data_IF_451500901822
#
_entry.id   IF_451500901822
#
_cell.length_a   1.000
_cell.length_b   1.000
_cell.length_c   1.000
_cell.angle_alpha   90.00
_cell.angle_beta   90.00
_cell.angle_gamma   90.00
#
_symmetry.space_group_name_H-M   'P 1'
#
loop_
_entity.id
_entity.type
_entity.pdbx_description
1 polymer ?
#
# COMPACT_ATOMS: atom_id res chain seq x y z
N UNK A 1 -28.79 -37.89 -9.63
CA UNK A 1 -28.08 -37.11 -10.66
C UNK A 1 -28.06 -36.05 -9.26
N UNK A 2 -26.63 -36.22 -8.80
CA UNK A 2 -26.58 -35.14 -7.93
C UNK A 2 -24.53 -35.31 -8.00
N UNK A 3 -24.64 -34.36 -8.74
CA UNK A 3 -23.14 -33.74 -8.99
C UNK A 3 -22.64 -32.54 -9.79
N UNK A 4 -22.98 -31.74 -9.12
CA UNK A 4 -22.55 -30.38 -9.49
C UNK A 4 -22.76 -29.73 -8.14
N UNK A 5 -21.23 -29.59 -7.03
CA UNK A 5 -21.00 -29.10 -5.51
C UNK A 5 -19.56 -29.17 -5.97
N UNK A 6 -18.97 -29.44 -6.21
CA UNK A 6 -17.45 -29.67 -6.44
C UNK A 6 -16.54 -28.43 -7.77
N UNK A 7 -16.69 -27.65 -7.54
CA UNK A 7 -16.06 -26.58 -8.03
C UNK A 7 -15.38 -25.59 -7.24
N UNK A 8 -15.37 -25.70 -5.70
CA UNK A 8 -14.79 -24.94 -5.33
C UNK A 8 -13.02 -24.80 -5.42
N UNK A 9 -12.84 -24.58 -6.40
CA UNK A 9 -11.90 -24.42 -7.30
C UNK A 9 -11.06 -23.91 -5.79
N UNK A 10 -9.93 -24.33 -5.24
CA UNK A 10 -8.66 -24.14 -4.53
C UNK A 10 -7.67 -23.03 -5.31
N UNK A 11 -8.20 -21.71 -5.59
CA UNK A 11 -7.61 -20.58 -5.92
C UNK A 11 -7.15 -20.39 -4.31
N UNK A 12 -5.75 -21.25 -4.53
CA UNK A 12 -4.57 -20.45 -3.89
C UNK A 12 -4.29 -19.10 -4.23
N UNK A 13 -4.46 -17.96 -4.14
CA UNK A 13 -4.25 -16.81 -4.57
C UNK A 13 -2.83 -16.56 -4.25
N UNK A 14 -2.24 -17.76 -4.67
CA UNK A 14 -0.58 -17.22 -4.58
C UNK A 14 -0.69 -15.42 -4.92
N UNK A 15 -0.44 -14.88 -3.80
CA UNK A 15 0.18 -13.15 -3.99
C UNK A 15 1.39 -13.00 -4.29
N UNK A 16 1.68 -12.68 -5.56
CA UNK A 16 2.84 -12.09 -5.55
C UNK A 16 3.13 -10.63 -5.01
N UNK A 17 4.01 -10.58 -3.94
CA UNK A 17 4.20 -9.21 -3.27
C UNK A 17 5.49 -9.54 -3.88
N UNK A 18 5.67 -8.65 -4.65
CA UNK A 18 7.02 -8.11 -5.40
C UNK A 18 7.06 -6.64 -4.09
N UNK A 19 8.16 -6.53 -3.62
CA UNK A 19 8.95 -5.18 -3.54
C UNK A 19 9.94 -5.39 -4.01
N UNK A 20 11.12 -4.73 -4.01
CA UNK A 20 12.28 -4.38 -4.20
C UNK A 20 13.32 -4.80 -3.34
N UNK A 21 13.45 -5.96 -2.73
CA UNK A 21 14.71 -6.24 -1.56
C UNK A 21 16.21 -5.61 -2.31
N UNK A 22 16.83 -5.13 -0.76
CA UNK A 22 17.98 -4.42 -1.51
C UNK A 22 19.14 -5.80 -1.48
N UNK A 23 18.97 -7.12 -1.28
CA UNK A 23 19.42 -8.06 -1.76
C UNK A 23 19.25 -8.48 -3.26
N UNK A 24 18.39 -8.12 -4.23
CA UNK A 24 17.76 -8.30 -5.54
C UNK A 24 18.18 -6.92 -6.59
N UNK A 25 18.88 -5.84 -5.98
CA UNK A 25 18.62 -4.75 -6.76
C UNK A 25 20.26 -4.49 -7.53
N UNK A 26 21.10 -5.46 -7.29
CA UNK A 26 22.25 -5.24 -8.35
C UNK A 26 22.31 -5.31 -9.50
N UNK A 27 23.22 -5.03 -10.37
CA UNK A 27 22.75 -5.35 -11.89
C UNK A 27 22.85 -6.66 -12.38
N UNK A 28 23.76 -7.21 -11.71
CA UNK A 28 23.39 -8.87 -11.89
C UNK A 28 22.19 -9.28 -11.38
N UNK A 29 21.44 -9.25 -10.27
CA UNK A 29 20.00 -9.98 -10.38
C UNK A 29 19.07 -8.98 -11.47
N UNK A 30 18.83 -8.22 -11.86
CA UNK A 30 18.68 -7.61 -12.62
C UNK A 30 18.23 -7.95 -14.17
N UNK A 31 20.24 -7.56 -15.21
CA UNK A 31 19.89 -8.61 -15.94
C UNK A 31 19.50 -10.07 -15.87
N UNK A 32 20.08 -11.31 -14.68
CA UNK A 32 19.54 -11.96 -15.01
C UNK A 32 18.40 -12.20 -14.54
N UNK A 33 17.13 -11.44 -14.22
CA UNK A 33 16.08 -10.89 -13.79
C UNK A 33 15.73 -12.42 -12.53
N UNK A 34 16.38 -12.46 -11.56
CA UNK A 34 16.58 -13.55 -10.86
C UNK A 34 16.40 -12.60 -9.45
N UNK A 35 15.62 -12.89 -8.81
CA UNK A 35 15.10 -12.41 -7.01
C UNK A 35 15.33 -13.81 -5.83
N UNK A 36 16.27 -14.14 -6.22
CA UNK A 36 16.29 -16.10 -4.74
C UNK A 36 17.34 -15.50 -3.66
N UNK A 37 17.37 -14.67 -2.80
CA UNK A 37 18.72 -13.83 -1.90
C UNK A 37 18.62 -15.51 -1.09
N UNK A 38 19.33 -15.22 -0.42
CA UNK A 38 20.10 -16.43 0.63
C UNK A 38 18.71 -15.60 1.88
N UNK A 39 18.58 -17.06 2.77
CA UNK A 39 18.05 -16.79 3.75
C UNK A 39 19.00 -16.92 5.23
N UNK A 40 19.27 -15.84 5.74
CA UNK A 40 20.08 -15.91 6.85
C UNK A 40 20.56 -17.32 7.70
N UNK A 41 19.46 -18.07 7.97
CA UNK A 41 19.41 -19.49 8.99
C UNK A 41 20.10 -20.36 8.13
N UNK A 42 19.97 -20.90 6.66
CA UNK A 42 21.56 -21.52 6.45
C UNK A 42 21.99 -21.30 5.21
N UNK A 43 22.00 -19.61 4.73
CA UNK A 43 22.68 -19.07 3.65
C UNK A 43 22.47 -19.74 2.30
N UNK A 44 21.26 -20.83 2.17
CA UNK A 44 21.01 -20.82 0.87
C UNK A 44 19.72 -20.13 0.18
N UNK A 45 20.03 -20.06 -0.76
CA UNK A 45 18.66 -19.56 -2.30
C UNK A 45 17.29 -19.77 -1.55
N UNK A 46 16.51 -18.75 -0.64
CA UNK A 46 14.93 -19.08 -0.58
C UNK A 46 15.05 -19.96 0.89
N UNK A 47 16.19 -20.29 1.50
CA UNK A 47 16.45 -21.08 2.46
C UNK A 47 15.57 -22.39 2.27
N UNK A 48 16.21 -22.93 0.95
CA UNK A 48 16.09 -24.56 0.17
C UNK A 48 16.29 -25.08 1.26
N UNK A 49 17.76 -25.40 2.21
CA UNK A 49 18.52 -26.11 2.81
C UNK A 49 17.64 -26.65 4.12
N UNK A 50 16.88 -25.63 4.23
CA UNK A 50 16.24 -25.77 5.37
C UNK A 50 14.57 -26.05 4.82
N UNK A 51 14.09 -26.36 3.77
CA UNK A 51 13.23 -26.97 3.15
C UNK A 51 11.95 -25.64 3.40
N UNK A 52 12.73 -24.04 3.21
CA UNK A 52 11.76 -23.34 3.54
C UNK A 52 11.02 -23.12 2.33
N UNK A 53 11.41 -22.95 1.44
CA UNK A 53 10.87 -22.37 -0.44
C UNK A 53 12.33 -23.01 -1.22
N UNK A 54 11.62 -22.63 -2.66
CA UNK A 54 12.87 -22.73 -3.59
C UNK A 54 13.11 -21.40 -4.66
N UNK A 55 13.57 -21.24 -5.35
CA UNK A 55 13.78 -20.48 -6.40
C UNK A 55 13.30 -21.05 -7.61
N UNK A 56 12.43 -20.40 -8.16
CA UNK A 56 11.15 -20.70 -9.16
C UNK A 56 10.64 -19.66 -10.12
N UNK A 57 9.97 -19.98 -11.60
CA UNK A 57 9.68 -18.67 -12.29
C UNK A 57 8.53 -18.58 -11.78
N UNK A 58 8.57 -16.83 -12.22
CA UNK A 58 7.09 -16.11 -11.57
C UNK A 58 5.62 -16.88 -12.13
N UNK A 59 4.74 -16.75 -11.25
CA UNK A 59 3.43 -16.88 -12.03
C UNK A 59 2.90 -15.97 -12.11
N UNK A 60 2.36 -15.43 -13.74
CA UNK A 60 1.65 -15.22 -14.53
C UNK A 60 0.34 -14.70 -14.45
N UNK A 61 -0.64 -13.68 -13.65
CA UNK A 61 -1.63 -13.51 -14.46
C UNK A 61 -2.19 -13.71 -15.47
N UNK A 62 -3.17 -14.95 -16.15
CA UNK A 62 -3.68 -15.06 -17.40
C UNK A 62 -5.29 -14.35 -17.50
N UNK A 63 -5.44 -13.35 -16.77
CA UNK A 63 -7.22 -12.82 -16.75
C UNK A 63 -6.61 -11.49 -18.45
N UNK A 64 -7.91 -11.72 -18.66
CA UNK A 64 -7.96 -10.67 -19.61
C UNK A 64 -7.17 -8.88 -18.99
N UNK A 65 -6.94 -8.00 -20.05
CA UNK A 65 -6.21 -6.81 -19.49
C UNK A 65 -7.95 -5.98 -19.46
N UNK A 66 -8.07 -5.25 -18.68
CA UNK A 66 -9.10 -4.13 -18.74
C UNK A 66 -8.89 -3.15 -19.81
N UNK A 67 -10.10 -2.55 -20.37
CA UNK A 67 -10.07 -1.71 -21.31
C UNK A 67 -9.76 -0.42 -21.04
N UNK A 68 -9.38 -0.32 -19.77
CA UNK A 68 -8.66 1.29 -19.84
C UNK A 68 -7.48 1.41 -20.09
N UNK A 69 -6.64 0.22 -20.30
CA UNK A 69 -5.40 0.47 -20.52
C UNK A 69 -4.94 -0.32 -21.96
N UNK A 70 -4.85 0.68 -23.33
CA UNK A 70 -5.16 -0.05 -24.59
C UNK A 70 -3.30 -0.34 -24.85
N UNK A 71 -2.17 0.18 -24.17
CA UNK A 71 -0.87 -0.59 -24.30
C UNK A 71 -0.66 -1.98 -24.02
N UNK A 72 0.55 -1.91 -24.85
CA UNK A 72 1.48 -3.06 -24.12
C UNK A 72 2.84 -2.74 -23.84
N UNK A 73 3.73 -3.65 -22.93
CA UNK A 73 4.96 -3.42 -23.22
C UNK A 73 5.20 -1.69 -23.16
N UNK A 74 4.50 -0.82 -22.31
CA UNK A 74 5.06 0.21 -22.21
C UNK A 74 5.44 0.91 -20.64
N UNK A 75 4.94 0.36 -19.85
CA UNK A 75 4.59 0.33 -18.10
C UNK A 75 5.49 -0.90 -17.20
N UNK A 76 6.15 -0.51 -16.65
CA UNK A 76 7.08 -1.37 -15.64
C UNK A 76 6.13 -2.25 -14.84
N UNK A 77 4.78 -1.76 -14.60
CA UNK A 77 3.70 -2.59 -13.56
C UNK A 77 3.08 -3.38 -14.58
N UNK A 78 3.56 -3.33 -16.14
CA UNK A 78 2.42 -4.66 -16.14
C UNK A 78 2.93 -6.13 -15.96
N UNK A 79 1.71 -6.88 -15.87
CA UNK A 79 1.94 -8.19 -15.92
C UNK A 79 3.77 -8.45 -14.68
N UNK A 80 3.36 -7.85 -13.53
CA UNK A 80 4.22 -7.08 -12.26
C UNK A 80 4.28 -9.02 -11.47
N UNK A 81 5.58 -9.37 -11.57
CA UNK A 81 7.07 -7.96 -11.66
C UNK A 81 8.21 -8.84 -12.92
N UNK A 82 7.18 -9.26 -14.06
CA UNK A 82 8.13 -9.73 -14.99
C UNK A 82 9.33 -8.83 -15.63
N UNK A 83 8.98 -7.80 -15.51
CA UNK A 83 9.89 -6.63 -16.06
C UNK A 83 11.18 -6.45 -15.54
N UNK A 84 10.73 -7.03 -14.13
CA UNK A 84 12.31 -7.11 -13.27
C UNK A 84 12.85 -8.10 -13.35
N UNK A 85 11.92 -8.96 -13.06
CA UNK A 85 12.13 -10.73 -12.35
C UNK A 85 11.67 -11.65 -13.07
N UNK A 86 12.33 -12.68 -13.66
CA UNK A 86 11.34 -13.54 -13.61
C UNK A 86 11.17 -15.13 -13.00
N UNK A 87 12.44 -14.74 -11.85
CA UNK A 87 12.39 -15.79 -10.80
C UNK A 87 12.40 -15.15 -9.58
N UNK A 88 11.80 -15.72 -8.66
CA UNK A 88 11.84 -16.00 -7.28
C UNK A 88 11.73 -16.64 -6.67
N UNK A 89 11.64 -16.26 -4.97
CA UNK A 89 11.45 -17.35 -4.47
C UNK A 89 9.80 -17.99 -4.41
N UNK A 90 9.62 -18.73 -4.13
CA UNK A 90 8.23 -19.57 -3.75
C UNK A 90 8.52 -20.26 -3.03
N UNK A 91 7.81 -19.69 -1.56
CA UNK A 91 8.00 -20.17 -0.22
C UNK A 91 6.78 -21.42 -0.17
N UNK A 92 7.13 -22.74 0.40
CA UNK A 92 6.77 -23.63 1.13
C UNK A 92 5.78 -23.60 3.04
N UNK A 93 4.89 -24.50 2.61
CA UNK A 93 4.05 -24.75 3.84
C UNK A 93 3.24 -23.27 4.37
N UNK A 94 3.71 -22.70 5.61
CA UNK A 94 3.59 -21.73 6.11
C UNK A 94 4.91 -20.51 6.29
N UNK A 95 5.58 -21.22 5.61
CA UNK A 95 6.91 -19.34 5.05
C UNK A 95 6.82 -19.00 4.18
N UNK A 96 7.15 -17.56 3.95
CA UNK A 96 6.95 -16.33 3.40
C UNK A 96 7.67 -15.02 3.34
N UNK A 97 8.04 -14.00 3.13
CA UNK A 97 8.96 -13.45 2.43
C UNK A 97 9.90 -13.53 1.73
N UNK A 98 10.89 -12.64 1.09
CA UNK A 98 11.42 -12.50 0.01
C UNK A 98 12.48 -13.36 -0.16
N UNK A 99 12.75 -14.14 1.07
CA UNK A 99 13.93 -15.18 1.03
C UNK A 99 12.95 -15.84 1.53
N UNK A 100 11.90 -16.37 2.04
CA UNK A 100 10.74 -17.61 2.85
C UNK A 100 11.68 -17.46 4.30
N UNK A 101 12.50 -16.61 5.00
CA UNK A 101 12.56 -16.44 6.15
C UNK A 101 11.65 -16.26 7.14
N UNK A 102 10.29 -15.08 6.33
CA UNK A 102 9.24 -15.37 7.26
C UNK A 102 8.13 -15.97 6.99
N UNK A 103 7.07 -15.80 8.49
CA UNK A 103 5.83 -16.75 8.14
C UNK A 103 4.77 -16.08 8.02
N UNK A 104 3.85 -16.65 7.16
CA UNK A 104 2.37 -16.30 6.82
C UNK A 104 1.63 -15.25 7.84
N UNK A 105 0.93 -14.71 7.06
CA UNK A 105 0.03 -13.54 8.09
C UNK A 105 -0.78 -14.55 9.03
N UNK A 106 -0.79 -14.33 10.26
CA UNK A 106 -1.57 -15.88 11.38
C UNK A 106 -0.34 -16.51 12.22
N UNK A 107 0.60 -17.11 11.45
CA UNK A 107 1.90 -17.79 11.84
C UNK A 107 2.95 -17.44 12.41
N UNK A 108 3.39 -18.09 13.15
CA UNK A 108 4.36 -17.67 14.11
C UNK A 108 5.33 -18.80 14.47
N UNK A 109 6.62 -18.42 15.29
CA UNK A 109 7.63 -19.36 15.78
C UNK A 109 8.59 -19.84 14.55
N UNK A 110 9.74 -20.47 14.82
CA UNK A 110 10.89 -20.56 14.02
C UNK A 110 10.60 -21.31 12.69
N UNK A 111 9.35 -22.33 12.99
CA UNK A 111 9.02 -23.20 11.85
C UNK A 111 7.63 -22.86 11.07
N UNK A 112 7.05 -21.85 11.58
CA UNK A 112 5.88 -21.08 11.13
C UNK A 112 4.56 -22.28 11.45
N UNK A 113 4.42 -22.81 12.60
CA UNK A 113 3.41 -23.95 13.08
C UNK A 113 2.74 -23.29 14.09
N UNK A 114 3.14 -22.16 14.82
CA UNK A 114 2.28 -21.48 15.72
C UNK A 114 1.41 -20.73 15.30
N UNK A 115 0.10 -21.05 15.44
CA UNK A 115 -1.00 -19.60 15.25
C UNK A 115 -1.08 -18.48 16.30
N UNK A 116 -1.48 -17.49 15.50
CA UNK A 116 -1.72 -16.26 16.25
C UNK A 116 -2.97 -15.48 16.03
N UNK A 117 -3.84 -15.18 16.68
CA UNK A 117 -4.70 -14.28 16.30
C UNK A 117 -4.15 -13.16 16.99
N UNK A 118 -4.30 -11.63 15.98
CA UNK A 118 -3.97 -10.53 16.44
C UNK A 118 -5.61 -9.31 16.40
N UNK A 119 -5.56 -8.29 16.76
CA UNK A 119 -6.67 -7.80 17.21
C UNK A 119 -6.37 -6.42 16.84
N UNK A 120 -7.20 -5.77 15.81
CA UNK A 120 -7.40 -4.18 15.62
C UNK A 120 -8.32 -3.68 16.25
N UNK A 121 -7.92 -2.83 17.04
CA UNK A 121 -8.82 -2.19 17.84
C UNK A 121 -8.94 -0.72 17.21
N UNK A 122 -10.45 0.12 17.81
CA UNK A 122 -10.60 1.50 17.72
C UNK A 122 -9.64 2.18 18.09
N UNK A 123 -8.98 3.20 17.20
CA UNK A 123 -7.92 4.10 18.16
C UNK A 123 -8.49 4.75 19.45
N UNK A 124 -9.84 4.95 20.21
CA UNK A 124 -10.26 5.38 20.97
C UNK A 124 -10.40 4.36 22.00
N UNK A 125 -10.65 2.93 21.97
CA UNK A 125 -10.40 2.14 22.92
C UNK A 125 -8.63 1.56 23.06
N UNK A 126 -8.06 2.33 22.83
CA UNK A 126 -6.83 1.56 23.59
C UNK A 126 -6.52 2.66 24.26
N UNK A 127 -6.06 1.87 25.05
CA UNK A 127 -5.20 2.58 26.58
C UNK A 127 -3.89 3.37 25.92
N UNK A 128 -3.61 4.52 27.26
CA UNK A 128 -2.86 5.34 27.14
C UNK A 128 -1.38 4.90 26.37
N UNK A 129 -0.76 3.94 27.47
CA UNK A 129 0.52 3.24 26.95
C UNK A 129 0.23 2.32 25.48
N UNK A 130 -0.64 1.84 25.16
CA UNK A 130 -1.18 1.24 24.04
C UNK A 130 -1.41 2.23 22.33
N UNK A 131 -1.73 3.25 22.65
CA UNK A 131 -1.86 4.81 22.29
C UNK A 131 -0.27 4.90 22.12
N UNK A 132 0.38 5.27 22.75
CA UNK A 132 1.70 6.07 23.10
C UNK A 132 2.52 5.34 21.90
N UNK A 133 2.53 3.31 22.88
CA UNK A 133 3.64 2.80 21.95
C UNK A 133 3.25 3.03 20.17
N UNK A 134 1.59 3.04 20.01
CA UNK A 134 1.40 3.30 18.12
C UNK A 134 2.59 4.41 17.62
N UNK A 135 2.16 5.62 18.57
CA UNK A 135 2.70 6.72 18.12
C UNK A 135 4.37 6.76 17.81
N UNK A 136 4.17 6.44 18.61
CA UNK A 136 6.15 6.35 18.78
C UNK A 136 6.77 4.89 18.05
N UNK A 137 5.71 3.89 17.77
CA UNK A 137 6.84 3.27 16.48
C UNK A 137 6.12 3.44 15.09
N UNK A 138 5.37 4.12 14.85
CA UNK A 138 5.17 5.30 13.69
C UNK A 138 6.40 6.29 13.28
N UNK A 139 6.37 6.42 13.84
CA UNK A 139 7.43 7.76 14.39
C UNK A 139 9.01 6.83 14.29
N UNK A 140 8.62 5.86 15.03
CA UNK A 140 10.56 5.14 14.62
C UNK A 140 10.86 4.91 13.42
N UNK A 141 9.69 4.38 12.78
CA UNK A 141 9.28 3.43 11.09
C UNK A 141 9.74 5.23 10.32
N UNK A 142 9.16 6.06 10.37
CA UNK A 142 9.80 7.60 9.42
C UNK A 142 10.82 7.78 9.52
N UNK A 143 11.84 7.27 11.09
CA UNK A 143 12.76 7.77 11.04
C UNK A 143 14.03 6.10 10.61
N UNK A 144 13.90 5.20 10.50
CA UNK A 144 14.58 3.89 10.80
C UNK A 144 14.30 3.95 9.04
N UNK A 145 16.02 3.54 8.51
CA UNK A 145 15.94 3.45 6.84
C UNK A 145 15.28 1.67 6.85
N UNK A 146 14.54 1.41 5.72
CA UNK A 146 14.30 -0.13 5.40
C UNK A 146 15.27 -1.07 5.59
N UNK A 147 15.54 -1.69 6.22
CA UNK A 147 16.78 -2.80 6.05
C UNK A 147 17.03 -3.65 4.76
N UNK A 148 15.49 -3.96 4.42
CA UNK A 148 15.48 -5.67 3.49
C UNK A 148 15.07 -4.64 2.17
N UNK A 149 14.85 -3.48 2.33
CA UNK A 149 14.18 -2.88 1.06
C UNK A 149 14.64 -1.57 0.38
N UNK A 150 14.08 -1.01 -1.03
CA UNK A 150 15.01 -0.29 -1.56
C UNK A 150 14.03 0.31 -2.37
N UNK A 151 13.84 1.69 -3.03
CA UNK A 151 13.07 2.08 -4.19
C UNK A 151 13.31 2.80 -4.76
N UNK A 152 12.81 2.03 -6.44
CA UNK A 152 13.52 2.71 -7.52
C UNK A 152 13.10 4.13 -7.77
N UNK A 153 14.07 4.59 -8.77
CA UNK A 153 14.38 5.92 -9.13
C UNK A 153 14.03 6.82 -10.26
N UNK A 154 14.40 5.43 -11.08
CA UNK A 154 14.28 5.89 -12.68
C UNK A 154 13.16 4.22 -12.95
N UNK A 155 12.38 4.21 -14.39
CA UNK A 155 12.32 3.29 -15.28
C UNK A 155 13.11 1.87 -15.24
N UNK A 156 12.66 0.48 -15.91
CA UNK A 156 13.28 -0.39 -16.45
C UNK A 156 14.58 0.29 -17.53
N UNK A 157 13.89 0.95 -18.58
CA UNK A 157 14.40 1.38 -19.35
C UNK A 157 15.61 2.79 -18.74
N UNK A 158 15.64 3.20 -18.27
CA UNK A 158 16.44 3.96 -17.70
C UNK A 158 17.37 3.32 -17.09
N UNK A 159 16.99 2.27 -16.37
CA UNK A 159 18.13 1.50 -15.92
C UNK A 159 19.26 0.47 -16.75
N UNK A 160 18.76 0.93 -18.06
CA UNK A 160 19.73 0.39 -19.46
C UNK A 160 19.23 -1.05 -19.74
N UNK A 161 17.94 -1.57 -18.78
CA UNK A 161 17.34 -2.87 -18.64
C UNK A 161 18.53 -3.60 -17.86
N UNK A 162 18.58 -2.64 -16.12
CA UNK A 162 19.10 -3.35 -15.41
C UNK A 162 20.46 -3.64 -15.24
N UNK A 163 21.22 -2.92 -16.41
CA UNK A 163 22.92 -2.81 -16.15
C UNK A 163 23.31 -1.91 -15.36
N UNK A 164 22.23 -0.77 -14.83
CA UNK A 164 22.61 0.82 -14.55
C UNK A 164 21.70 0.32 -13.20
N UNK A 165 21.46 -0.22 -12.05
CA UNK A 165 20.76 0.15 -11.22
C UNK A 165 20.06 1.55 -10.49
N UNK A 166 19.22 1.85 -10.34
CA UNK A 166 18.60 2.56 -10.00
C UNK A 166 17.86 3.15 -8.93
N UNK A 167 18.78 3.04 -7.63
CA UNK A 167 17.87 2.73 -6.44
C UNK A 167 18.25 3.81 -5.22
N UNK A 168 17.12 3.99 -4.04
CA UNK A 168 17.82 5.08 -2.98
C UNK A 168 16.98 3.40 -1.75
N UNK A 169 17.74 4.15 -0.82
CA UNK A 169 17.35 4.26 0.40
C UNK A 169 16.37 4.68 1.16
N UNK A 170 15.28 4.47 1.25
CA UNK A 170 14.18 5.08 2.09
C UNK A 170 13.57 4.10 3.31
N UNK A 171 13.30 5.11 4.68
CA UNK A 171 12.30 4.76 6.03
C UNK A 171 11.60 3.98 5.84
N UNK A 172 10.79 2.94 6.76
CA UNK A 172 10.12 2.09 6.66
C UNK A 172 8.65 2.73 6.50
N UNK A 173 8.46 3.49 7.30
CA UNK A 173 7.32 4.35 6.77
C UNK A 173 7.36 4.52 5.31
N UNK A 174 7.89 6.07 4.59
CA UNK A 174 7.70 6.00 3.42
C UNK A 174 7.97 5.16 2.39
N UNK A 175 8.37 3.90 3.08
CA UNK A 175 8.72 2.41 2.32
C UNK A 175 6.82 2.27 1.18
N UNK A 176 6.13 2.54 2.33
CA UNK A 176 4.63 2.29 2.34
C UNK A 176 3.97 3.35 1.26
N UNK A 177 4.21 4.85 2.07
CA UNK A 177 4.02 5.79 0.68
C UNK A 177 4.42 5.77 -1.01
N UNK A 178 5.89 5.10 -0.78
CA UNK A 178 6.00 4.95 -2.31
C UNK A 178 5.53 4.11 -2.74
N UNK A 179 5.00 3.25 -2.38
CA UNK A 179 4.53 1.74 -2.91
C UNK A 179 3.65 1.93 -3.06
N UNK A 180 2.04 2.46 -2.45
CA UNK A 180 0.97 3.42 -2.84
C UNK A 180 1.60 4.45 -4.02
N UNK A 181 2.50 5.22 -3.79
CA UNK A 181 2.97 6.20 -4.72
C UNK A 181 3.17 5.30 -6.74
N UNK A 182 3.58 4.44 -6.19
CA UNK A 182 3.95 3.58 -7.21
C UNK A 182 3.10 2.95 -8.21
N UNK A 183 2.15 2.47 -7.30
CA UNK A 183 1.06 1.73 -7.84
C UNK A 183 -0.20 2.70 -8.51
N UNK A 184 -0.21 4.22 -8.05
CA UNK A 184 -1.22 4.91 -8.22
C UNK A 184 -0.32 6.31 -9.54
N UNK A 185 0.83 5.88 -9.69
CA UNK A 185 0.88 7.04 -10.81
C UNK A 185 0.75 6.73 -11.97
N UNK A 186 0.58 7.56 -12.86
CA UNK A 186 0.23 7.57 -14.55
C UNK A 186 1.52 6.63 -15.40
N UNK A 187 0.94 6.35 -16.71
CA UNK A 187 1.82 5.61 -17.55
C UNK A 187 2.93 6.52 -18.14
N UNK A 188 4.17 6.02 -18.24
CA UNK A 188 4.97 7.10 -19.03
C UNK A 188 4.84 5.98 -20.51
N UNK A 189 4.60 6.64 -21.90
CA UNK A 189 4.16 5.99 -22.63
C UNK A 189 5.79 6.42 -23.67
N UNK A 190 6.07 7.27 -22.76
CA UNK A 190 7.54 7.13 -23.47
C UNK A 190 7.55 8.82 -24.92
N UNK A 191 8.70 9.69 -25.01
CA UNK A 191 8.81 10.61 -24.92
C UNK A 191 8.08 11.87 -24.79
N UNK A 192 7.18 12.16 -24.99
CA UNK A 192 6.15 13.78 -23.93
C UNK A 192 4.54 12.72 -23.53
N UNK A 193 4.39 11.59 -24.01
CA UNK A 193 2.96 11.29 -23.38
C UNK A 193 3.25 10.25 -22.53
N UNK A 194 2.01 10.98 -21.70
CA UNK A 194 1.56 10.42 -20.44
C UNK A 194 0.32 9.62 -20.11
N UNK A 195 -0.20 8.58 -20.16
CA UNK A 195 -1.37 8.16 -19.48
C UNK A 195 -2.06 7.96 -18.09
N UNK A 196 -3.08 8.89 -18.06
CA UNK A 196 -3.47 9.23 -16.83
C UNK A 196 -4.30 8.08 -16.10
N UNK A 197 -4.95 7.66 -17.19
CA UNK A 197 -6.56 6.44 -16.80
C UNK A 197 -6.21 5.28 -16.29
N UNK A 198 -5.49 5.15 -15.28
CA UNK A 198 -4.80 3.84 -14.86
C UNK A 198 -4.30 4.36 -13.59
N UNK A 199 -4.98 2.76 -12.28
CA UNK A 199 -4.53 2.64 -11.13
C UNK A 199 -4.25 1.08 -10.69
N UNK A 200 -3.46 1.14 -10.25
CA UNK A 200 -3.11 -0.73 -10.21
C UNK A 200 -4.12 -1.21 -8.51
N UNK A 201 -4.65 0.42 -8.19
CA UNK A 201 -4.74 -0.23 -6.73
C UNK A 201 -6.48 0.08 -5.95
N UNK A 202 -7.19 1.13 -7.18
CA UNK A 202 -7.72 1.87 -7.04
C UNK A 202 -8.78 1.72 -8.23
N UNK A 203 -9.98 2.09 -8.27
CA UNK A 203 -11.45 2.06 -9.09
C UNK A 203 -11.30 0.94 -9.77
N UNK A 204 -11.09 -0.02 -9.61
CA UNK A 204 -11.02 -1.68 -9.57
C UNK A 204 -11.02 -2.52 -9.05
N UNK A 205 -11.61 -3.79 -9.02
CA UNK A 205 -11.97 -5.08 -7.83
C UNK A 205 -10.70 -5.31 -6.82
N UNK A 206 -9.43 -4.98 -7.31
CA UNK A 206 -8.29 -4.84 -6.71
C UNK A 206 -8.08 -4.17 -5.42
N UNK A 207 -8.83 -3.12 -5.07
CA UNK A 207 -9.04 -2.05 -4.20
C UNK A 207 -8.62 -2.62 -2.65
N UNK A 208 -9.57 -3.25 -2.48
CA UNK A 208 -10.11 -4.02 -0.52
C UNK A 208 -8.62 -4.85 -0.65
N UNK A 209 -8.54 -6.12 -1.38
CA UNK A 209 -7.28 -6.74 -1.44
C UNK A 209 -6.27 -6.02 -1.54
N UNK A 210 -5.96 -5.53 -2.32
CA UNK A 210 -4.76 -4.67 -2.21
C UNK A 210 -4.11 -3.84 -0.72
N UNK A 211 -5.29 -2.88 -0.59
CA UNK A 211 -5.33 -2.20 1.05
C UNK A 211 -5.24 -3.27 1.68
N UNK A 212 -5.94 -4.13 2.02
CA UNK A 212 -5.23 -5.53 3.00
C UNK A 212 -4.17 -5.30 2.91
N UNK A 213 -3.76 -6.44 1.91
CA UNK A 213 -2.10 -6.74 1.91
C UNK A 213 -1.01 -5.51 2.33
N UNK A 214 -1.35 -4.09 2.01
CA UNK A 214 -0.14 -3.18 2.24
C UNK A 214 -0.74 -2.84 3.98
N UNK A 215 -1.45 -2.98 4.78
CA UNK A 215 -1.47 -2.81 5.76
C UNK A 215 -0.84 -4.04 6.67
N UNK A 216 -1.41 -5.45 5.84
CA UNK A 216 -0.34 -6.24 6.62
C UNK A 216 0.88 -6.53 6.58
N UNK A 217 1.26 -6.32 5.44
CA UNK A 217 3.28 -5.78 5.05
C UNK A 217 3.37 -4.65 5.61
N UNK A 218 2.95 -3.57 5.92
CA UNK A 218 3.21 -2.67 6.74
C UNK A 218 3.52 -2.85 8.37
N UNK A 219 1.85 -3.46 9.16
CA UNK A 219 2.14 -3.82 10.31
C UNK A 219 3.41 -4.77 10.46
N UNK A 220 3.49 -5.76 9.85
CA UNK A 220 4.68 -6.57 9.91
C UNK A 220 6.35 -5.70 9.91
N UNK A 221 6.28 -4.64 8.94
CA UNK A 221 8.05 -4.21 9.07
C UNK A 221 7.78 -3.23 10.40
N UNK A 222 7.00 -2.79 10.91
CA UNK A 222 6.67 -2.31 12.38
C UNK A 222 6.91 -2.91 12.90
N UNK A 223 6.52 -4.39 13.55
CA UNK A 223 6.51 -5.50 14.44
C UNK A 223 7.95 -6.06 13.87
N UNK A 224 8.38 -6.28 13.19
CA UNK A 224 10.00 -6.09 12.65
C UNK A 224 10.78 -5.34 13.11
N UNK A 225 10.67 -3.87 13.19
CA UNK A 225 11.55 -2.98 13.40
C UNK A 225 11.65 -2.83 14.72
N UNK A 226 10.05 -3.23 15.92
CA UNK A 226 10.25 -2.98 17.13
C UNK A 226 10.69 -3.95 17.68
N UNK A 227 10.44 -5.28 17.09
CA UNK A 227 10.67 -6.47 17.79
C UNK A 227 9.66 -6.50 18.69
N UNK A 228 8.24 -6.29 17.93
CA UNK A 228 7.02 -6.15 19.26
C UNK A 228 5.67 -6.92 18.21
N UNK A 229 5.99 -8.24 18.27
CA UNK A 229 5.04 -9.16 17.59
C UNK A 229 3.61 -9.24 17.72
N UNK A 230 2.63 -8.15 18.72
CA UNK A 230 1.90 -8.02 19.31
C UNK A 230 1.47 -6.61 19.29
N UNK A 231 2.48 -6.69 17.84
CA UNK A 231 2.10 -4.69 17.73
C UNK A 231 1.05 -5.11 16.40
N UNK A 232 0.26 -4.07 16.32
CA UNK A 232 -1.45 -4.31 15.69
C UNK A 232 -1.74 -2.50 15.35
N UNK A 233 -2.01 -1.95 14.30
CA UNK A 233 -2.24 -1.12 13.87
C UNK A 233 -3.96 -0.90 14.11
N UNK A 234 -3.82 0.68 14.66
CA UNK A 234 -5.64 1.10 15.04
C UNK A 234 -6.25 0.69 13.55
N UNK A 235 -7.62 0.86 14.11
CA UNK A 235 -8.39 1.62 13.05
C UNK A 235 -9.20 3.16 13.80
N UNK A 236 -9.51 3.75 13.01
CA UNK A 236 -10.17 5.07 13.28
C UNK A 236 -11.82 4.48 12.98
N UNK A 237 -12.90 4.77 13.76
CA UNK A 237 -14.08 4.67 13.36
C UNK A 237 -14.77 6.20 13.14
N UNK A 238 -14.97 6.59 11.93
CA UNK A 238 -14.92 7.63 11.51
C UNK A 238 -16.72 8.11 11.42
N UNK A 239 -17.34 6.96 11.50
CA UNK A 239 -19.42 6.83 11.26
C UNK A 239 -19.56 7.83 11.89
N UNK A 240 -20.37 8.89 11.57
CA UNK A 240 -21.26 9.72 12.57
C UNK A 240 -20.01 10.69 12.95
N UNK A 241 -19.13 10.44 12.57
CA UNK A 241 -18.46 12.18 13.15
C UNK A 241 -18.90 13.25 12.52
N UNK A 242 -18.89 14.25 13.29
CA UNK A 242 -19.12 15.63 12.42
C UNK A 242 -17.86 15.87 12.20
N UNK A 243 -16.77 15.47 12.63
CA UNK A 243 -15.37 16.59 12.32
C UNK A 243 -14.65 15.50 12.29
N UNK A 244 -12.91 15.64 12.55
CA UNK A 244 -11.80 14.79 12.25
C UNK A 244 -11.64 14.44 13.93
N UNK A 245 -12.00 13.37 14.60
CA UNK A 245 -11.93 13.29 16.11
C UNK A 245 -10.65 12.99 16.23
N UNK A 246 -9.81 12.35 15.91
CA UNK A 246 -8.55 12.12 16.02
C UNK A 246 -7.89 12.89 15.14
N UNK A 247 -8.24 14.35 14.83
CA UNK A 247 -7.15 15.49 14.29
C UNK A 247 -7.11 15.95 15.77
N UNK A 248 -5.89 15.52 16.63
CA UNK A 248 -5.71 16.17 17.94
C UNK A 248 -4.05 16.07 18.52
N UNK A 249 -3.35 16.77 19.05
CA UNK A 249 -2.38 16.62 19.18
C UNK A 249 -1.93 15.31 20.34
N UNK A 250 -3.10 15.01 20.85
CA UNK A 250 -3.08 13.81 21.76
C UNK A 250 -3.06 12.65 20.78
N UNK A 251 -3.48 12.50 19.48
CA UNK A 251 -3.52 11.32 18.04
C UNK A 251 -2.87 11.82 16.64
N UNK A 252 -3.65 12.18 16.02
CA UNK A 252 -3.08 12.20 14.59
C UNK A 252 -2.35 13.52 14.02
N UNK A 253 -2.50 14.88 15.13
CA UNK A 253 -1.75 16.08 15.19
C UNK A 253 -3.02 17.07 15.02
N UNK A 254 -3.06 18.24 15.85
CA UNK A 254 -4.10 19.11 15.87
C UNK A 254 -3.74 19.89 14.91
N UNK A 255 -4.90 21.05 14.32
CA UNK A 255 -4.58 22.09 13.86
C UNK A 255 -4.02 23.31 13.58
N UNK A 256 -3.09 23.59 12.93
CA UNK A 256 -2.35 25.21 13.30
C UNK A 256 -2.92 26.01 13.54
N UNK A 257 -2.86 26.91 14.30
CA UNK A 257 -3.42 28.12 14.57
C UNK A 257 -3.11 28.81 13.72
N UNK A 258 -2.23 29.30 13.17
CA UNK A 258 -1.23 30.35 12.41
C UNK A 258 -2.10 30.23 11.03
N UNK A 259 -1.96 28.60 10.77
CA UNK A 259 -1.93 28.18 9.23
C UNK A 259 -2.82 27.14 9.32
N UNK A 260 -4.53 27.05 8.52
CA UNK A 260 -5.03 26.02 8.83
C UNK A 260 -4.98 24.72 8.14
N UNK A 261 -3.76 25.22 7.06
CA UNK A 261 -3.08 24.09 6.29
C UNK A 261 -2.17 23.25 6.73
N UNK A 262 -1.52 23.32 7.82
CA UNK A 262 -0.74 22.81 8.64
C UNK A 262 -1.16 22.08 9.74
N UNK A 263 -0.21 21.48 10.28
CA UNK A 263 -0.50 20.59 11.44
C UNK A 263 -0.14 21.56 12.83
N UNK A 264 -0.24 21.41 13.88
CA UNK A 264 -0.03 21.95 15.12
C UNK A 264 0.94 21.67 15.42
N UNK A 265 2.12 22.71 15.81
CA UNK A 265 3.44 22.60 16.19
C UNK A 265 3.92 21.92 17.52
N UNK A 266 2.28 21.02 18.39
CA UNK A 266 2.88 20.79 19.24
C UNK A 266 2.53 18.97 19.06
N UNK A 267 2.58 18.61 17.86
CA UNK A 267 2.25 17.15 17.62
C UNK A 267 3.54 17.05 16.78
N UNK A 268 4.42 15.68 17.21
CA UNK A 268 5.22 15.33 16.62
C UNK A 268 4.80 15.18 14.81
N UNK A 269 3.98 14.68 14.52
CA UNK A 269 3.51 14.95 13.07
C UNK A 269 3.97 15.80 12.39
N UNK A 270 3.91 17.17 12.86
CA UNK A 270 4.21 18.54 12.18
C UNK A 270 5.89 18.91 11.81
N UNK A 271 6.62 17.94 11.84
CA UNK A 271 7.76 18.13 11.72
C UNK A 271 8.20 16.98 10.16
N UNK A 272 7.10 16.04 9.75
CA UNK A 272 6.92 15.06 9.33
C UNK A 272 7.24 15.44 7.59
N UNK A 273 8.24 15.15 6.95
CA UNK A 273 7.98 15.99 5.38
C UNK A 273 7.54 14.92 4.53
N UNK A 274 6.61 15.21 3.30
CA UNK A 274 6.03 14.04 2.37
C UNK A 274 6.75 13.83 1.66
N UNK A 275 6.64 12.75 0.74
CA UNK A 275 7.16 12.69 -0.15
C UNK A 275 6.33 12.25 -1.25
N UNK A 276 6.94 12.01 -3.03
CA UNK A 276 6.40 11.80 -3.88
C UNK A 276 4.96 12.51 -4.22
N UNK A 277 4.68 13.86 -4.25
CA UNK A 277 3.71 14.67 -3.98
C UNK A 277 3.90 15.09 -5.27
N UNK A 278 4.77 15.62 -6.14
CA UNK A 278 5.02 16.18 -7.40
C UNK A 278 5.05 15.45 -8.68
N UNK A 279 3.85 14.75 -8.86
CA UNK A 279 3.41 13.96 -9.96
C UNK A 279 3.81 14.60 -11.06
N UNK A 280 3.16 15.69 -11.29
CA UNK A 280 3.72 17.25 -12.89
C UNK A 280 4.84 16.48 -12.78
N UNK A 281 6.10 16.93 -11.96
CA UNK A 281 7.29 17.06 -11.86
C UNK A 281 7.94 15.64 -12.31
N UNK A 282 7.80 14.43 -11.72
CA UNK A 282 8.42 13.32 -11.89
C UNK A 282 7.16 12.83 -13.96
N UNK A 283 6.28 13.24 -14.20
CA UNK A 283 5.88 13.18 -15.59
C UNK A 283 6.81 13.57 -16.31
N UNK A 284 6.51 15.59 -16.34
CA UNK A 284 7.38 16.07 -17.56
C UNK A 284 8.94 15.24 -17.10
N UNK A 285 9.29 15.16 -16.39
CA UNK A 285 10.89 14.58 -16.42
C UNK A 285 11.01 12.63 -16.85
N UNK A 286 9.47 11.73 -16.51
CA UNK A 286 9.90 10.98 -16.91
C UNK A 286 10.39 10.68 -16.31
N UNK A 287 10.47 10.76 -14.69
CA UNK A 287 10.99 10.39 -13.89
C UNK A 287 9.99 9.63 -12.78
N UNK A 288 10.42 8.16 -11.87
CA UNK A 288 10.32 8.16 -10.66
C UNK A 288 10.11 9.11 -9.52
N UNK A 289 8.92 9.13 -8.00
CA UNK A 289 9.49 9.85 -6.83
C UNK A 289 10.62 8.76 -6.44
N UNK A 290 11.88 9.92 -6.32
CA UNK A 290 13.09 9.23 -5.94
C UNK A 290 13.36 9.46 -3.79
N UNK A 291 12.12 9.38 -3.56
CA UNK A 291 11.95 9.42 -2.02
C UNK A 291 12.55 11.27 -1.16
N UNK A 292 13.15 11.44 -1.83
CA UNK A 292 13.43 12.87 -1.04
C UNK A 292 12.15 13.54 -0.74
N UNK A 293 12.26 14.47 0.38
CA UNK A 293 11.80 15.12 1.04
C UNK A 293 10.90 16.44 0.56
N UNK A 294 9.69 16.64 -0.01
CA UNK A 294 9.04 17.47 -0.52
C UNK A 294 8.18 18.78 -0.19
N UNK A 295 8.26 18.71 1.19
CA UNK A 295 8.00 19.78 2.21
C UNK A 295 6.91 19.07 3.30
N UNK A 296 6.21 19.47 4.48
CA UNK A 296 5.27 19.47 5.44
C UNK A 296 4.09 18.75 4.99
N UNK A 297 3.26 17.99 5.85
CA UNK A 297 2.03 17.50 5.83
C UNK A 297 1.34 18.27 5.93
N UNK A 298 0.15 18.74 4.58
CA UNK A 298 -0.98 19.51 4.08
C UNK A 298 -2.12 19.11 4.79
N UNK A 299 -2.55 19.56 5.81
CA UNK A 299 -4.16 18.98 6.28
C UNK A 299 -5.22 19.78 6.65
N UNK A 300 -6.57 20.18 6.41
CA UNK A 300 -7.65 20.84 6.67
C UNK A 300 -8.80 20.32 6.32
N UNK A 301 -9.30 19.57 8.05
CA UNK A 301 -10.31 18.72 7.50
C UNK A 301 -11.54 19.75 7.45
N UNK A 302 -12.63 19.44 6.89
CA UNK A 302 -14.04 20.68 6.63
C UNK A 302 -13.81 21.80 5.69
N UNK A 303 -12.87 21.81 5.21
CA UNK A 303 -12.74 22.50 3.61
C UNK A 303 -12.17 21.77 2.62
N UNK A 304 -13.23 20.43 2.54
CA UNK A 304 -13.30 19.91 1.63
C UNK A 304 -14.70 20.50 0.45
N UNK A 305 -14.64 20.02 -0.42
CA UNK A 305 -15.74 20.74 -1.49
C UNK A 305 -16.57 19.93 -0.86
N UNK A 306 -18.24 20.90 -0.76
CA UNK A 306 -18.89 20.04 0.28
C UNK A 306 -19.56 19.76 -0.87
N UNK A 307 -19.78 19.97 -2.04
CA UNK A 307 -20.43 19.60 -2.96
C UNK A 307 -20.56 18.09 -3.31
N UNK A 308 -19.08 17.71 -3.46
CA UNK A 308 -18.70 16.64 -3.70
C UNK A 308 -18.96 15.39 -2.20
N UNK A 309 -18.82 16.07 -1.00
CA UNK A 309 -18.24 15.20 0.01
C UNK A 309 -19.05 16.38 1.23
N UNK A 310 -20.35 16.38 1.41
CA UNK A 310 -20.95 17.07 2.10
C UNK A 310 -20.93 17.21 3.48
N UNK A 311 -20.37 15.83 4.29
CA UNK A 311 -20.17 15.31 5.98
C UNK A 311 -19.20 13.81 5.47
N UNK A 312 -18.78 14.03 6.64
CA UNK A 312 -18.12 12.04 6.96
C UNK A 312 -19.27 11.27 6.56
N UNK A 313 -19.01 10.19 6.96
CA UNK A 313 -20.32 9.12 6.37
C UNK A 313 -20.84 8.49 7.81
N UNK A 314 -22.17 8.27 7.51
CA UNK A 314 -23.24 7.63 8.68
C UNK A 314 -22.95 6.12 8.84
N UNK A 315 -23.37 5.43 10.21
CA UNK A 315 -23.71 4.25 10.01
C UNK A 315 -24.45 3.74 9.20
N UNK A 316 -25.44 4.36 8.67
CA UNK A 316 -26.72 4.48 7.82
C UNK A 316 -25.92 3.90 6.38
N UNK A 317 -24.85 5.18 5.85
CA UNK A 317 -24.07 4.49 4.78
C UNK A 317 -23.31 3.34 4.59
N UNK A 318 -22.96 3.06 5.63
CA UNK A 318 -21.90 1.64 5.73
C UNK A 318 -22.99 0.37 6.47
N UNK A 319 -24.25 0.52 6.47
CA UNK A 319 -25.05 -0.51 6.67
C UNK A 319 -25.51 -0.82 5.17
N UNK A 320 -25.85 0.49 4.32
CA UNK A 320 -26.28 0.59 2.69
C UNK A 320 -24.85 -0.35 1.99
N UNK A 321 -23.35 0.07 2.29
CA UNK A 321 -22.61 -0.73 1.72
C UNK A 321 -23.10 -1.96 2.35
N UNK A 322 -22.76 -2.42 3.15
CA UNK A 322 -22.65 -3.84 3.74
C UNK A 322 -24.01 -4.51 3.23
N UNK A 323 -25.29 -3.93 3.06
CA UNK A 323 -26.18 -4.80 2.38
C UNK A 323 -26.31 -5.02 0.40
N UNK A 324 -25.01 -4.58 0.05
CA UNK A 324 -24.49 -5.31 -1.72
C UNK A 324 -23.81 -6.16 -1.94
N UNK A 325 -24.48 -7.30 -2.22
CA UNK A 325 -24.20 -8.54 -1.78
C UNK A 325 -23.18 -9.28 -3.23
N UNK A 326 -22.81 -8.29 -4.03
CA UNK A 326 -21.91 -8.47 -5.30
C UNK A 326 -20.81 -7.27 -4.70
N UNK A 327 -19.90 -8.30 -4.80
CA UNK A 327 -18.42 -7.68 -4.39
C UNK A 327 -18.23 -6.71 -5.46
N UNK A 328 -18.55 -6.73 -6.40
CA UNK A 328 -18.28 -6.00 -7.97
C UNK A 328 -19.20 -6.39 -8.83
N UNK A 329 -19.49 -5.18 -9.59
CA UNK A 329 -20.55 -5.49 -10.83
C UNK A 329 -20.13 -4.72 -12.08
N UNK A 330 -20.74 -4.44 -13.23
CA UNK A 330 -20.98 -4.10 -14.37
C UNK A 330 -19.81 -4.15 -15.23
N UNK A 331 -19.11 -2.78 -14.92
CA UNK A 331 -17.95 -2.73 -15.46
C UNK A 331 -16.27 -2.86 -15.48
N UNK A 332 -16.79 -3.12 -13.56
CA UNK A 332 -15.59 -3.36 -12.97
C UNK A 332 -14.55 -1.96 -12.62
N UNK A 333 -15.07 -0.97 -13.01
CA UNK A 333 -14.37 0.80 -12.43
C UNK A 333 -15.10 1.06 -11.72
N UNK A 334 -15.28 2.85 -11.29
CA UNK A 334 -15.53 3.93 -11.18
C UNK A 334 -16.64 3.66 -11.54
N UNK A 335 -17.14 3.48 -12.49
CA UNK A 335 -18.97 3.79 -12.87
C UNK A 335 -19.33 2.41 -12.64
N UNK A 336 -19.22 0.99 -11.74
CA UNK A 336 -19.41 0.33 -11.75
C UNK A 336 -20.57 0.26 -10.62
N UNK A 337 -22.21 0.01 -10.78
CA UNK A 337 -23.29 0.23 -10.12
C UNK A 337 -24.04 -0.97 -9.33
N UNK A 338 -24.49 -0.91 -8.17
CA UNK A 338 -24.45 -1.87 -7.27
C UNK A 338 -23.17 -2.80 -6.93
N UNK A 339 -22.39 -1.93 -6.95
CA UNK A 339 -20.77 -2.88 -6.11
C UNK A 339 -20.45 -2.34 -4.91
N UNK A 340 -20.25 -3.77 -3.99
CA UNK A 340 -19.91 -3.55 -2.76
C UNK A 340 -18.82 -2.18 -2.96
N UNK A 341 -17.73 -3.05 -3.63
CA UNK A 341 -16.43 -2.34 -3.87
C UNK A 341 -16.20 -1.13 -4.45
N UNK A 342 -17.09 -0.53 -5.08
CA UNK A 342 -17.01 0.70 -5.70
C UNK A 342 -17.82 1.98 -4.13
N UNK A 343 -18.83 1.06 -4.40
CA UNK A 343 -19.69 1.82 -3.18
C UNK A 343 -18.78 1.96 -1.80
N UNK A 344 -17.89 1.22 -1.24
CA UNK A 344 -16.75 1.38 -0.03
C UNK A 344 -15.39 1.80 -0.52
N UNK A 345 -15.46 2.44 -1.83
CA UNK A 345 -14.26 3.24 -2.24
C UNK A 345 -14.34 4.67 -1.92
N UNK A 346 -15.43 5.08 -2.91
CA UNK A 346 -16.51 6.12 -2.49
C UNK A 346 -16.64 6.62 -1.62
N UNK A 347 -16.73 5.81 -0.45
CA UNK A 347 -17.65 6.23 1.06
C UNK A 347 -16.34 7.26 1.98
N UNK A 348 -15.30 7.23 1.80
CA UNK A 348 -14.11 7.46 2.58
C UNK A 348 -13.25 8.78 1.29
N UNK A 349 -13.56 8.33 0.49
CA UNK A 349 -12.04 9.24 -0.46
C UNK A 349 -12.50 10.97 -1.03
N UNK A 350 -14.03 11.11 0.00
CA UNK A 350 -14.29 12.68 -0.48
C UNK A 350 -14.27 13.55 0.79
N UNK A 351 -14.02 13.12 1.65
CA UNK A 351 -14.46 13.65 3.13
C UNK A 351 -12.90 14.30 3.56
N UNK A 352 -12.27 14.03 3.77
CA UNK A 352 -11.25 14.26 4.83
C UNK A 352 -9.75 14.53 4.01
N UNK A 353 -9.27 14.72 2.69
CA UNK A 353 -8.60 14.69 1.69
C UNK A 353 -8.86 15.64 0.69
N UNK A 354 -8.85 16.86 0.89
CA UNK A 354 -9.19 18.01 -0.15
C UNK A 354 -7.82 19.55 0.35
N UNK A 355 -7.26 19.93 -0.75
CA UNK A 355 -6.11 20.96 -0.95
C UNK A 355 -5.92 21.83 -1.97
N UNK A 356 -6.53 21.06 -3.34
CA UNK A 356 -6.18 21.33 -5.04
C UNK A 356 -7.71 21.02 -5.41
N UNK A 357 -7.96 22.21 -6.73
CA UNK A 357 -9.28 22.19 -7.22
C UNK A 357 -9.15 21.34 -8.32
N UNK A 358 -10.80 20.75 -8.41
CA UNK A 358 -10.86 19.43 -9.02
C UNK A 358 -11.04 19.15 -10.38
N UNK A 359 -10.53 17.96 -10.93
CA UNK A 359 -11.08 17.29 -12.36
C UNK A 359 -9.33 17.45 -13.24
N UNK A 360 -8.74 16.29 -13.74
CA UNK A 360 -8.78 15.16 -13.43
C UNK A 360 -7.81 14.48 -12.22
N UNK A 361 -7.85 15.42 -11.36
CA UNK A 361 -6.96 14.99 -9.68
C UNK A 361 -7.41 14.39 -8.91
N UNK A 362 -8.18 13.37 -9.42
CA UNK A 362 -8.67 12.17 -8.31
C UNK A 362 -7.32 11.14 -7.87
N UNK A 363 -6.85 11.44 -9.02
CA UNK A 363 -4.54 10.20 -8.52
C UNK A 363 -4.06 11.11 -7.88
N UNK A 364 -4.23 12.40 -7.95
CA UNK A 364 -3.87 13.51 -6.76
C UNK A 364 -4.25 13.57 -6.07
N UNK A 365 -5.72 13.02 -5.54
CA UNK A 365 -5.84 13.31 -4.12
C UNK A 365 -5.77 11.74 -3.51
N UNK A 366 -6.02 10.67 -4.28
CA UNK A 366 -5.28 9.46 -4.00
C UNK A 366 -3.62 9.09 -3.52
N UNK A 367 -2.91 9.97 -4.70
CA UNK A 367 -2.00 9.74 -3.85
C UNK A 367 -0.86 10.47 -2.58
N UNK A 368 -2.13 12.08 -2.40
CA UNK A 368 -1.96 12.79 -1.83
C UNK A 368 -2.60 12.27 -0.17
N UNK A 369 -3.27 10.93 -0.37
CA UNK A 369 -4.26 10.08 0.69
C UNK A 369 -3.17 9.66 1.58
N UNK A 370 -2.35 8.92 0.87
CA UNK A 370 -1.07 7.62 1.33
C UNK A 370 -0.02 9.11 1.90
N UNK A 371 0.25 9.98 1.81
CA UNK A 371 1.06 11.19 2.19
C UNK A 371 0.67 11.53 3.75
N UNK A 372 -0.69 11.14 4.46
CA UNK A 372 -1.00 11.41 5.61
C UNK A 372 -1.86 10.02 6.02
N UNK A 373 -0.98 10.30 7.72
CA UNK A 373 -1.05 9.04 8.82
C UNK A 373 -2.61 8.79 9.58
N UNK A 374 -3.12 9.57 8.58
CA UNK A 374 -4.52 9.33 8.97
C UNK A 374 -5.19 8.21 7.76
N UNK A 375 -4.51 8.12 6.28
CA UNK A 375 -4.96 7.20 5.37
C UNK A 375 -4.75 5.68 6.13
N UNK A 376 -4.27 5.66 7.15
CA UNK A 376 -3.38 4.08 7.64
C UNK A 376 -4.69 4.00 8.83
N UNK A 377 -5.17 4.76 9.01
CA UNK A 377 -6.87 4.50 10.16
C UNK A 377 -7.87 4.25 9.74
N UNK A 378 -8.35 4.71 7.98
CA UNK A 378 -9.36 5.10 7.29
C UNK A 378 -9.38 3.70 6.31
N UNK A 379 -8.00 3.10 6.32
CA UNK A 379 -7.66 1.64 5.47
C UNK A 379 -7.86 0.54 6.28
N UNK A 380 -7.19 0.97 7.11
CA UNK A 380 -7.48 -0.01 8.95
C UNK A 380 -8.69 -0.55 9.21
N UNK A 381 -9.86 0.68 8.87
CA UNK A 381 -11.36 0.49 9.49
C UNK A 381 -11.80 -0.14 8.04
N UNK A 382 -11.44 0.26 6.91
CA UNK A 382 -12.19 -0.31 5.63
C UNK A 382 -12.07 -1.42 5.64
N UNK A 383 -10.99 -2.00 5.83
CA UNK A 383 -10.43 -3.58 5.82
C UNK A 383 -11.08 -4.40 6.43
N UNK A 384 -11.05 -3.62 7.78
CA UNK A 384 -12.01 -5.15 8.76
C UNK A 384 -13.45 -5.60 8.48
N UNK A 385 -14.27 -5.09 7.77
CA UNK A 385 -15.28 -5.53 7.28
C UNK A 385 -15.81 -6.18 6.37
#
# INVERSE_FOLDING_TARGET
MLLTALYCLLWTFQTSAGHFPRACTSSKNLMEKECCPPWEGDGSPCGQLSSRGSCQDIILSKAPLGPQFPFSGVDDRESWPSVFYNRTCQCFGNFMGFNCGNCKFGFWGPTCTERRLLVRKNIFDLSVPEKNKFLAYLTLAKHTTSPDYVIPTGTYGQMNNGSTPLFNDINVYDLFVWMHYYVSRDALLGGSEIWRDIDFAHEAPGFLPWHRLFLLLWEKEIQKLTRDENFTIPYWDWRDAENCDVCTDEYMGGRNPANPNLLSPASFFSSWQVICSQLEEYNSRHALCNGTSEGPILRNPGNHDKARTPRLPSSADVEFCLSLTQYESGSMDKAANFSFRNTLEEIPSHSLFQGLPTSPEKLSTLLASSLQHLFILLCSALTQS
#
